data_IF_766579798231
#
_entry.id   IF_766579798231
#
_cell.length_a   1.000
_cell.length_b   1.000
_cell.length_c   1.000
_cell.angle_alpha   90.00
_cell.angle_beta   90.00
_cell.angle_gamma   90.00
#
_symmetry.space_group_name_H-M   'P 1'
#
loop_
_entity.id
_entity.type
_entity.pdbx_description
1 polymer ?
#
# COMPACT_ATOMS: atom_id res chain seq x y z
N UNK A 1 15.11 28.52 -60.03
CA UNK A 1 14.06 28.27 -58.86
C UNK A 1 14.17 26.60 -57.80
N UNK A 2 15.54 26.45 -57.76
CA UNK A 2 15.47 25.34 -56.60
C UNK A 2 16.72 25.49 -55.75
N UNK A 3 17.64 26.88 -55.55
CA UNK A 3 18.71 26.97 -54.81
C UNK A 3 17.26 27.54 -53.61
N UNK A 4 16.61 28.08 -53.57
CA UNK A 4 15.50 29.14 -52.70
C UNK A 4 14.92 28.03 -51.65
N UNK A 5 14.45 26.54 -52.26
CA UNK A 5 13.84 26.03 -51.96
C UNK A 5 14.96 24.71 -50.76
N UNK A 6 15.96 25.13 -50.75
CA UNK A 6 16.75 24.11 -49.75
C UNK A 6 17.41 24.66 -48.28
N UNK A 7 17.26 26.49 -48.91
CA UNK A 7 17.79 27.04 -47.70
C UNK A 7 16.52 27.24 -46.65
N UNK A 8 15.51 26.85 -46.85
CA UNK A 8 14.32 27.15 -45.86
C UNK A 8 14.33 25.63 -45.79
N UNK A 9 14.36 24.86 -46.12
CA UNK A 9 14.25 23.37 -45.49
C UNK A 9 16.10 23.30 -44.22
N UNK A 10 16.77 24.18 -44.63
CA UNK A 10 17.91 23.76 -44.03
C UNK A 10 17.12 24.96 -42.36
N UNK A 11 16.79 25.82 -42.25
CA UNK A 11 16.36 26.92 -41.78
C UNK A 11 15.43 25.76 -40.58
N UNK A 12 14.32 25.17 -41.41
CA UNK A 12 12.98 24.90 -40.61
C UNK A 12 13.45 23.47 -39.53
N UNK A 13 14.92 22.51 -40.19
CA UNK A 13 15.38 21.58 -39.75
C UNK A 13 16.11 21.99 -38.45
N UNK A 14 17.01 23.13 -38.46
CA UNK A 14 17.34 23.70 -37.10
C UNK A 14 16.75 24.45 -36.12
N UNK A 15 15.39 24.77 -36.35
CA UNK A 15 14.80 25.24 -35.08
C UNK A 15 13.83 24.05 -34.86
N UNK A 16 13.84 22.97 -35.11
CA UNK A 16 12.84 21.66 -34.92
C UNK A 16 14.09 20.64 -33.87
N UNK A 17 15.03 21.11 -33.57
CA UNK A 17 16.19 20.00 -32.49
C UNK A 17 16.81 20.75 -31.88
N UNK A 18 16.64 21.38 -30.88
CA UNK A 18 16.65 20.39 -29.63
C UNK A 18 15.07 20.64 -28.94
N UNK A 19 13.79 20.13 -29.79
CA UNK A 19 13.19 19.33 -28.34
C UNK A 19 13.47 18.39 -27.75
N UNK A 20 14.15 17.50 -27.92
CA UNK A 20 14.68 16.39 -27.53
C UNK A 20 16.41 16.63 -26.25
N UNK A 21 16.17 17.64 -26.02
CA UNK A 21 16.77 17.60 -24.10
C UNK A 21 15.96 18.00 -22.93
N UNK A 22 14.70 17.82 -23.33
CA UNK A 22 14.28 17.64 -21.88
C UNK A 22 14.43 16.32 -21.08
N UNK A 23 15.24 15.92 -21.04
CA UNK A 23 15.69 14.81 -19.83
C UNK A 23 17.21 15.67 -18.43
N UNK A 24 17.13 16.74 -19.34
CA UNK A 24 18.10 17.18 -18.22
C UNK A 24 18.09 18.41 -17.05
N UNK A 25 16.17 18.68 -17.07
CA UNK A 25 16.29 19.37 -15.59
C UNK A 25 15.15 18.02 -14.63
N UNK A 26 15.71 16.98 -14.50
CA UNK A 26 15.47 16.30 -13.25
C UNK A 26 15.82 17.64 -12.16
N UNK A 27 14.78 18.10 -11.74
CA UNK A 27 14.38 18.82 -10.71
C UNK A 27 13.79 18.03 -9.33
N UNK A 28 13.94 18.33 -8.16
CA UNK A 28 13.86 17.81 -7.01
C UNK A 28 12.28 19.11 -6.65
N UNK A 29 12.19 18.16 -5.62
CA UNK A 29 10.78 19.06 -4.75
C UNK A 29 10.86 20.44 -4.51
N UNK A 30 12.03 20.70 -4.13
CA UNK A 30 13.22 21.75 -3.58
C UNK A 30 12.75 22.81 -4.78
N UNK A 31 12.66 22.59 -6.02
CA UNK A 31 12.28 24.33 -6.67
C UNK A 31 11.27 24.90 -6.65
N UNK A 32 10.38 24.10 -6.04
CA UNK A 32 8.92 24.33 -5.84
C UNK A 32 8.44 24.52 -4.31
N UNK A 33 9.67 23.86 -3.29
CA UNK A 33 9.54 24.53 -1.83
C UNK A 33 8.30 23.17 -1.64
N UNK A 34 8.42 22.35 -2.48
CA UNK A 34 6.97 21.00 -2.41
C UNK A 34 7.75 19.77 -1.81
N UNK A 35 8.63 19.74 -1.03
CA UNK A 35 9.59 18.20 -0.32
C UNK A 35 8.60 18.23 0.62
N UNK A 36 8.11 17.03 0.57
CA UNK A 36 7.58 16.07 2.03
C UNK A 36 8.32 16.42 2.92
N UNK A 37 7.80 16.59 4.23
CA UNK A 37 8.70 16.53 5.68
C UNK A 37 7.99 15.82 6.14
N UNK A 38 8.78 15.15 7.23
CA UNK A 38 8.38 14.02 8.55
C UNK A 38 9.16 14.43 9.62
N UNK A 39 8.79 13.38 10.66
CA UNK A 39 9.42 13.32 11.98
C UNK A 39 10.10 11.83 12.21
N UNK A 40 10.81 11.88 12.62
CA UNK A 40 11.35 10.62 12.52
C UNK A 40 10.73 9.74 13.89
N UNK A 41 9.86 8.79 14.13
CA UNK A 41 9.58 8.28 15.23
C UNK A 41 10.26 7.72 16.05
N UNK A 42 11.49 6.84 15.96
CA UNK A 42 12.48 6.80 16.97
C UNK A 42 14.02 7.15 16.26
N UNK A 43 15.02 6.74 17.05
CA UNK A 43 16.24 6.83 16.53
C UNK A 43 16.79 5.88 15.23
N UNK A 44 16.76 6.51 14.23
CA UNK A 44 17.64 5.75 13.09
C UNK A 44 18.78 5.69 12.49
N UNK A 45 19.14 4.43 12.24
CA UNK A 45 20.66 5.00 11.69
C UNK A 45 20.31 5.44 9.86
N UNK A 46 21.57 5.90 9.57
CA UNK A 46 21.32 6.52 8.23
C UNK A 46 22.68 6.29 7.14
N UNK A 47 22.52 6.29 5.60
CA UNK A 47 24.09 6.63 4.87
C UNK A 47 24.08 7.46 4.53
N UNK A 48 25.36 7.84 4.94
CA UNK A 48 25.90 9.46 4.12
C UNK A 48 25.88 9.20 2.81
N UNK A 49 26.13 10.68 1.87
CA UNK A 49 26.29 11.05 0.60
C UNK A 49 27.33 10.09 -0.18
N UNK A 50 28.19 9.69 0.73
CA UNK A 50 29.31 8.72 -0.01
C UNK A 50 28.95 7.36 -0.08
N UNK A 51 27.88 7.33 0.90
CA UNK A 51 27.24 5.56 0.53
C UNK A 51 27.68 5.35 2.20
N UNK A 52 28.43 5.54 3.02
CA UNK A 52 29.15 4.97 4.22
C UNK A 52 27.67 5.27 5.53
N UNK A 53 27.68 3.96 5.80
CA UNK A 53 26.99 3.72 7.50
C UNK A 53 27.47 4.60 8.17
N UNK A 54 26.50 5.08 8.83
CA UNK A 54 26.93 6.20 10.10
C UNK A 54 27.07 5.39 11.48
N UNK A 55 27.77 5.63 12.12
CA UNK A 55 27.37 5.18 13.65
C UNK A 55 26.69 5.82 14.24
N UNK A 56 26.72 7.14 14.53
CA UNK A 56 25.66 7.83 15.11
C UNK A 56 24.26 7.71 14.35
N UNK A 57 23.54 8.07 14.98
CA UNK A 57 22.02 7.56 14.91
C UNK A 57 21.25 9.12 14.76
N UNK A 58 20.25 9.25 13.75
CA UNK A 58 19.39 10.46 13.84
C UNK A 58 18.69 10.70 14.90
N UNK A 59 18.60 11.30 15.69
CA UNK A 59 17.27 11.14 17.16
C UNK A 59 16.07 11.13 16.72
N UNK A 60 15.47 10.65 18.06
CA UNK A 60 14.25 10.91 17.57
C UNK A 60 13.51 11.75 17.27
N UNK A 61 12.20 12.30 16.62
CA UNK A 61 11.90 13.37 16.38
C UNK A 61 12.45 14.00 15.46
N UNK A 62 13.46 14.14 15.24
CA UNK A 62 14.29 14.96 13.92
C UNK A 62 13.55 14.92 12.65
N UNK A 63 13.35 16.43 12.35
CA UNK A 63 12.72 16.90 11.21
C UNK A 63 13.68 16.48 9.70
N UNK A 64 12.87 15.63 9.02
CA UNK A 64 13.36 15.16 7.75
C UNK A 64 12.55 15.22 6.41
N UNK A 65 13.56 16.19 5.37
CA UNK A 65 13.02 16.78 4.30
C UNK A 65 12.43 15.58 3.34
N UNK A 66 12.02 14.82 2.26
CA UNK A 66 11.90 13.89 1.43
C UNK A 66 12.41 14.41 0.18
N UNK A 67 13.46 13.98 -0.33
CA UNK A 67 14.17 14.47 -2.03
C UNK A 67 12.96 13.77 -2.84
N UNK A 68 11.95 14.34 -3.38
CA UNK A 68 11.25 13.09 -4.63
C UNK A 68 11.48 14.49 -5.70
N UNK A 69 11.46 13.31 -7.00
CA UNK A 69 10.98 14.10 -8.18
C UNK A 69 9.56 14.70 -8.30
N UNK A 70 9.71 15.45 -9.44
CA UNK A 70 8.38 16.25 -9.90
C UNK A 70 6.80 15.43 -10.06
N UNK A 71 6.95 14.30 -9.80
CA UNK A 71 5.90 13.01 -9.89
C UNK A 71 5.84 12.78 -8.55
N UNK A 72 6.26 13.35 -7.20
CA UNK A 72 6.23 12.68 -6.29
C UNK A 72 7.21 11.61 -5.80
N UNK A 73 7.67 11.07 -6.90
CA UNK A 73 8.70 9.64 -6.74
C UNK A 73 10.00 9.92 -5.69
N UNK A 74 9.90 9.15 -4.95
CA UNK A 74 11.56 8.81 -4.15
C UNK A 74 12.95 9.21 -5.50
N UNK A 75 13.42 9.95 -4.61
CA UNK A 75 14.50 10.11 -5.19
C UNK A 75 15.90 8.67 -4.92
N UNK A 76 15.91 7.43 -5.20
CA UNK A 76 16.86 6.27 -4.73
C UNK A 76 18.02 6.36 -5.48
N UNK A 77 19.16 5.89 -4.41
CA UNK A 77 20.27 5.42 -4.84
C UNK A 77 20.48 3.93 -5.78
N UNK A 78 21.17 3.67 -7.07
CA UNK A 78 21.27 2.31 -7.70
C UNK A 78 21.91 1.58 -6.34
N UNK A 79 22.77 1.68 -5.10
CA UNK A 79 23.51 1.08 -4.58
C UNK A 79 22.63 0.33 -3.40
N UNK A 80 21.31 1.06 -3.24
CA UNK A 80 20.94 0.54 -1.88
C UNK A 80 19.60 0.87 -2.11
N UNK A 81 18.74 -0.02 -3.04
CA UNK A 81 17.54 -0.21 -3.31
C UNK A 81 16.24 0.20 -2.70
N UNK A 82 16.32 0.10 -1.18
CA UNK A 82 15.19 0.63 -0.41
C UNK A 82 15.67 1.90 0.02
N UNK A 83 17.25 2.85 -0.02
CA UNK A 83 17.08 3.88 0.91
C UNK A 83 16.51 4.99 -0.04
N UNK A 84 16.46 5.78 0.50
CA UNK A 84 15.40 7.08 0.04
C UNK A 84 16.13 8.16 0.57
N UNK A 85 16.43 9.53 -0.40
CA UNK A 85 17.07 10.31 -0.35
C UNK A 85 16.50 11.55 0.73
N UNK A 86 17.62 12.09 1.26
CA UNK A 86 16.67 13.30 2.71
C UNK A 86 17.60 14.55 2.53
N UNK A 87 16.73 14.96 3.63
CA UNK A 87 17.60 16.35 3.94
C UNK A 87 17.63 16.03 5.66
N UNK A 88 18.87 16.14 5.76
CA UNK A 88 19.13 16.18 7.56
C UNK A 88 19.59 17.57 7.71
N UNK A 89 19.13 18.43 8.45
CA UNK A 89 20.07 19.49 8.84
C UNK A 89 20.37 20.11 7.68
N UNK A 90 19.99 19.82 6.60
CA UNK A 90 20.25 20.49 5.27
C UNK A 90 21.58 19.59 4.49
N UNK A 91 22.12 18.66 5.47
CA UNK A 91 23.01 17.50 4.91
C UNK A 91 21.92 16.31 3.84
N UNK A 92 22.35 16.14 2.79
CA UNK A 92 22.02 14.76 2.22
C UNK A 92 22.21 13.42 2.75
N UNK A 93 21.54 12.46 3.00
CA UNK A 93 21.36 11.51 3.57
C UNK A 93 20.14 11.07 3.08
N UNK A 94 20.70 8.84 3.96
CA UNK A 94 19.98 8.06 3.40
C UNK A 94 19.58 7.28 3.93
N UNK A 95 18.22 7.31 4.04
CA UNK A 95 17.23 6.41 5.16
C UNK A 95 16.34 5.44 4.20
N UNK A 96 16.11 4.61 5.08
CA UNK A 96 15.46 3.13 4.76
C UNK A 96 14.02 4.03 4.83
N UNK A 97 13.26 3.59 3.31
CA UNK A 97 11.95 3.30 3.18
C UNK A 97 10.91 3.49 3.94
N UNK A 98 10.73 2.54 4.61
CA UNK A 98 10.34 1.57 6.01
C UNK A 98 10.02 2.37 6.85
N UNK A 99 11.19 3.45 7.31
CA UNK A 99 11.22 3.55 8.38
C UNK A 99 10.43 5.54 8.09
N UNK A 100 9.96 5.40 6.97
CA UNK A 100 8.96 6.93 6.76
C UNK A 100 7.68 7.03 6.04
N UNK A 101 7.06 7.67 6.67
CA UNK A 101 5.29 7.21 6.54
C UNK A 101 5.49 7.87 5.07
N UNK A 102 5.94 8.33 4.59
CA UNK A 102 5.64 8.65 2.64
C UNK A 102 5.30 7.60 2.19
N UNK A 103 4.01 8.11 1.45
CA UNK A 103 3.80 7.15 0.70
C UNK A 103 2.95 5.57 1.06
N UNK A 104 2.60 5.88 2.54
CA UNK A 104 2.18 4.93 3.32
C UNK A 104 0.58 4.94 3.08
N UNK A 105 0.01 3.67 3.21
CA UNK A 105 -1.31 3.56 2.70
C UNK A 105 -1.72 3.47 4.16
N UNK A 106 -3.32 4.18 4.24
CA UNK A 106 -3.78 4.17 5.50
C UNK A 106 -5.70 4.24 4.89
N UNK A 107 -6.29 4.24 6.08
CA UNK A 107 -7.59 4.42 5.68
C UNK A 107 -8.55 5.07 6.68
N UNK A 108 -8.96 5.80 6.90
CA UNK A 108 -10.11 6.95 7.27
C UNK A 108 -11.35 5.69 8.18
N UNK A 109 -10.50 5.98 9.70
CA UNK A 109 -11.16 5.36 11.02
C UNK A 109 -12.62 5.94 11.46
N UNK A 110 -12.53 7.41 11.10
CA UNK A 110 -13.57 7.64 11.78
C UNK A 110 -15.37 7.59 10.63
N UNK A 111 -15.96 6.96 11.70
CA UNK A 111 -17.72 6.74 11.00
C UNK A 111 -17.94 7.77 10.24
N UNK A 112 -17.82 9.15 10.67
CA UNK A 112 -18.44 10.23 9.94
C UNK A 112 -17.90 11.06 8.87
N UNK A 113 -17.08 10.10 8.23
CA UNK A 113 -15.89 10.57 7.18
C UNK A 113 -15.15 11.88 8.31
N UNK A 114 -14.56 12.13 7.44
CA UNK A 114 -13.20 13.51 7.36
C UNK A 114 -13.01 14.48 6.35
N UNK A 115 -13.02 15.63 6.50
CA UNK A 115 -12.86 17.06 6.23
C UNK A 115 -11.58 17.00 5.77
N UNK A 116 -11.09 17.21 4.26
CA UNK A 116 -9.69 17.71 3.63
C UNK A 116 -10.25 19.24 3.89
N UNK A 117 -8.52 19.57 4.36
CA UNK A 117 -8.45 21.08 4.32
C UNK A 117 -7.40 21.71 3.35
N UNK A 118 -7.67 22.88 3.40
CA UNK A 118 -6.50 23.11 2.31
C UNK A 118 -5.45 23.68 2.96
N UNK A 119 -4.88 23.99 4.68
CA UNK A 119 -4.19 24.05 5.38
C UNK A 119 -4.34 23.25 6.72
N UNK A 120 -3.29 22.92 6.77
CA UNK A 120 -3.27 22.02 8.36
C UNK A 120 -3.79 22.92 9.52
N UNK A 121 -4.96 23.55 9.34
CA UNK A 121 -5.75 24.18 10.50
C UNK A 121 -7.20 23.85 10.26
N UNK A 122 -7.75 23.08 11.08
CA UNK A 122 -8.86 23.15 11.08
C UNK A 122 -10.30 24.44 10.37
N UNK A 123 -9.84 25.34 11.07
CA UNK A 123 -10.78 26.65 10.79
C UNK A 123 -10.15 26.93 8.88
N UNK A 124 -9.39 25.94 7.99
CA UNK A 124 -8.72 26.42 6.77
C UNK A 124 -10.01 25.90 6.06
N UNK A 125 -10.12 26.50 4.54
CA UNK A 125 -11.16 26.32 3.77
C UNK A 125 -11.49 24.01 3.56
N UNK A 126 -12.73 23.89 3.85
CA UNK A 126 -13.26 22.42 3.24
C UNK A 126 -12.78 22.45 1.70
N UNK A 127 -11.39 21.34 1.09
CA UNK A 127 -11.61 20.73 -0.41
C UNK A 127 -12.24 19.82 -0.30
N UNK A 128 -12.66 18.71 0.55
CA UNK A 128 -13.43 17.74 -0.15
C UNK A 128 -14.07 16.83 1.62
N UNK A 129 -14.84 15.95 1.20
CA UNK A 129 -14.85 14.77 2.59
C UNK A 129 -14.60 13.66 2.24
N UNK A 130 -13.62 12.60 2.61
CA UNK A 130 -13.21 11.42 2.72
C UNK A 130 -14.77 10.39 3.77
N UNK A 131 -14.90 9.92 3.02
CA UNK A 131 -16.10 8.65 4.10
C UNK A 131 -14.83 7.54 4.38
N UNK A 132 -15.76 6.91 5.88
CA UNK A 132 -15.25 5.97 6.26
C UNK A 132 -14.41 4.65 5.64
N UNK A 133 -13.46 4.24 5.55
CA UNK A 133 -12.64 2.90 5.10
C UNK A 133 -12.22 3.67 3.62
N UNK A 134 -12.31 5.04 3.44
CA UNK A 134 -11.76 5.13 2.10
C UNK A 134 -10.52 4.97 2.52
N UNK A 135 -9.48 4.68 1.45
CA UNK A 135 -7.90 4.10 1.57
C UNK A 135 -7.33 5.92 0.86
N UNK A 136 -6.18 6.00 1.55
CA UNK A 136 -5.58 7.37 1.31
C UNK A 136 -3.73 7.09 1.76
N UNK A 137 -3.26 7.72 0.84
CA UNK A 137 -1.73 7.53 0.27
C UNK A 137 -1.02 8.95 1.32
N UNK A 138 -0.52 9.20 2.18
CA UNK A 138 0.59 9.90 3.12
C UNK A 138 1.47 10.75 2.38
N UNK A 139 1.08 12.01 1.94
CA UNK A 139 2.33 13.10 1.26
C UNK A 139 2.87 13.58 2.24
N UNK A 140 2.72 13.95 3.67
CA UNK A 140 2.97 14.90 4.37
C UNK A 140 2.84 15.21 5.91
N UNK A 141 3.40 15.51 6.89
CA UNK A 141 3.44 15.67 8.57
C UNK A 141 3.35 17.11 8.91
N UNK A 142 2.77 17.53 9.85
CA UNK A 142 3.27 18.81 11.00
C UNK A 142 3.55 18.56 11.87
N UNK A 143 4.11 17.10 12.50
CA UNK A 143 4.57 16.89 13.69
C UNK A 143 4.87 15.14 13.40
N UNK A 144 5.34 14.46 14.61
CA UNK A 144 5.20 13.12 14.56
C UNK A 144 4.10 12.05 13.79
N UNK A 145 4.04 10.96 13.29
CA UNK A 145 2.76 10.31 12.51
C UNK A 145 2.23 9.32 13.44
N UNK A 146 3.10 9.18 15.07
CA UNK A 146 2.25 8.83 15.49
C UNK A 146 1.41 9.85 16.62
N UNK A 147 1.91 11.34 16.34
CA UNK A 147 1.06 12.12 17.21
C UNK A 147 -1.07 12.16 16.59
N UNK A 148 -1.39 12.61 17.24
CA UNK A 148 -3.12 12.27 17.22
C UNK A 148 -3.06 13.38 17.00
N UNK A 149 -2.64 14.22 17.38
CA UNK A 149 -2.49 15.88 17.31
C UNK A 149 -2.33 16.61 15.69
N UNK A 150 -1.50 15.79 15.17
CA UNK A 150 -0.68 16.65 14.47
C UNK A 150 -1.68 16.33 12.94
N UNK A 151 -1.49 17.24 11.49
CA UNK A 151 -1.97 17.02 10.58
C UNK A 151 -1.16 16.17 9.59
N UNK A 152 -1.88 15.62 8.66
CA UNK A 152 -1.48 15.10 7.76
C UNK A 152 -1.91 15.32 6.42
N UNK A 153 -1.24 15.72 5.31
CA UNK A 153 -1.62 15.78 3.94
C UNK A 153 -1.75 14.78 3.16
N UNK A 154 -3.02 14.03 2.54
CA UNK A 154 -3.05 12.77 2.14
C UNK A 154 -4.20 12.82 0.94
N UNK A 155 -3.63 11.94 0.08
CA UNK A 155 -4.19 11.89 -1.13
C UNK A 155 -5.22 10.48 -1.51
N UNK A 156 -6.80 10.77 -1.89
CA UNK A 156 -7.32 9.35 -2.06
C UNK A 156 -6.72 9.05 -3.20
N UNK A 157 -6.82 7.21 -2.63
CA UNK A 157 -6.58 6.51 -3.94
C UNK A 157 -7.69 6.44 -5.43
N UNK A 158 -8.72 6.48 -4.97
CA UNK A 158 -9.41 6.44 -5.96
C UNK A 158 -10.13 7.43 -6.45
N UNK A 159 -9.59 8.67 -6.14
CA UNK A 159 -10.23 9.73 -6.34
C UNK A 159 -9.10 11.39 -6.92
N UNK A 160 -9.34 11.89 -7.12
CA UNK A 160 -8.43 13.22 -6.82
C UNK A 160 -8.36 13.96 -5.75
N UNK A 161 -8.93 13.92 -4.92
CA UNK A 161 -9.09 14.83 -4.06
C UNK A 161 -7.41 14.38 -3.08
N UNK A 162 -6.74 16.02 -2.53
CA UNK A 162 -5.80 15.71 -1.75
C UNK A 162 -5.80 16.98 -1.01
N UNK A 163 -5.53 16.82 0.75
CA UNK A 163 -5.84 17.91 1.23
C UNK A 163 -5.41 17.59 2.57
N UNK A 164 -5.30 18.37 3.77
CA UNK A 164 -4.91 18.48 5.25
C UNK A 164 -5.99 17.67 6.13
N UNK A 165 -5.96 16.58 6.91
CA UNK A 165 -6.62 16.33 7.82
C UNK A 165 -6.31 15.89 9.46
N UNK A 166 -6.82 15.83 10.20
CA UNK A 166 -6.13 15.48 11.58
C UNK A 166 -5.70 13.96 11.87
N UNK A 167 -4.99 13.71 11.98
CA UNK A 167 -3.85 12.44 11.71
C UNK A 167 -4.86 10.99 12.66
N UNK A 168 -5.40 11.60 13.81
CA UNK A 168 -6.33 10.60 14.52
C UNK A 168 -7.53 9.83 14.03
N UNK A 169 -8.32 10.54 12.94
CA UNK A 169 -9.02 10.34 12.06
C UNK A 169 -8.45 8.97 10.66
N UNK A 170 -7.36 8.52 11.05
CA UNK A 170 -7.47 7.47 10.40
C UNK A 170 -5.78 6.07 11.35
N UNK A 171 -5.85 5.32 10.50
CA UNK A 171 -5.77 4.00 10.81
C UNK A 171 -4.07 4.02 11.16
N UNK A 172 -3.42 3.52 11.31
CA UNK A 172 -1.82 2.93 12.00
C UNK A 172 -1.12 2.42 10.98
N UNK A 173 -1.88 1.98 10.00
CA UNK A 173 -1.36 0.93 9.34
C UNK A 173 -2.38 0.86 7.81
N UNK A 174 -2.31 -0.24 7.01
CA UNK A 174 -2.79 -0.62 5.76
C UNK A 174 -3.81 -1.23 5.95
N UNK A 175 -4.39 -1.16 7.12
CA UNK A 175 -5.10 -2.57 7.73
C UNK A 175 -6.84 -1.66 7.09
N UNK A 176 -7.90 -2.07 6.76
CA UNK A 176 -8.92 -1.71 6.53
C UNK A 176 -10.38 -1.67 7.50
N UNK A 177 -10.74 -0.73 8.28
CA UNK A 177 -11.32 -0.82 9.43
C UNK A 177 -12.23 -1.14 9.32
N UNK A 178 -12.76 -1.23 8.17
CA UNK A 178 -14.60 -1.80 7.67
C UNK A 178 -14.64 -3.49 7.59
N UNK A 179 -13.23 -4.19 7.84
CA UNK A 179 -13.27 -5.43 7.67
C UNK A 179 -12.33 -5.98 8.89
N UNK A 180 -11.72 -5.55 9.68
CA UNK A 180 -10.63 -5.49 10.91
C UNK A 180 -11.53 -6.37 11.99
N UNK A 181 -12.89 -5.63 12.27
CA UNK A 181 -12.84 -5.97 13.32
C UNK A 181 -14.68 -6.96 13.22
N UNK A 182 -14.54 -7.85 11.74
CA UNK A 182 -15.21 -8.74 11.31
C UNK A 182 -14.69 -10.04 11.68
N UNK A 183 -15.63 -11.47 11.84
CA UNK A 183 -15.54 -12.48 11.79
C UNK A 183 -15.19 -13.08 10.61
N UNK A 184 -14.98 -14.05 10.33
CA UNK A 184 -14.69 -14.66 8.98
C UNK A 184 -15.89 -15.11 8.68
N UNK A 185 -17.09 -15.54 9.48
CA UNK A 185 -18.11 -16.02 8.78
C UNK A 185 -18.84 -14.55 8.32
N UNK A 186 -18.82 -13.56 8.99
CA UNK A 186 -19.32 -11.71 8.12
C UNK A 186 -18.93 -11.79 6.84
N UNK A 187 -17.18 -12.16 7.06
CA UNK A 187 -17.15 -11.83 5.50
C UNK A 187 -17.32 -12.66 4.53
N UNK A 188 -17.56 -14.25 4.71
CA UNK A 188 -18.31 -14.47 3.69
C UNK A 188 -19.30 -14.50 3.16
N UNK A 189 -20.45 -14.44 4.46
CA UNK A 189 -21.61 -13.73 3.76
C UNK A 189 -21.84 -12.52 2.83
N UNK A 190 -20.81 -11.57 3.17
CA UNK A 190 -20.60 -10.69 1.89
C UNK A 190 -19.85 -10.95 0.82
N UNK A 191 -18.79 -11.48 1.01
CA UNK A 191 -18.17 -11.49 -0.24
C UNK A 191 -17.81 -12.99 -0.91
N UNK A 192 -17.42 -13.28 -2.17
CA UNK A 192 -17.18 -14.50 -2.58
C UNK A 192 -15.52 -14.81 -2.36
N UNK A 193 -15.81 -16.04 -1.99
CA UNK A 193 -13.99 -16.80 -1.44
C UNK A 193 -13.48 -17.13 -2.60
N UNK A 194 -11.87 -16.47 -2.96
CA UNK A 194 -11.46 -17.20 -3.74
C UNK A 194 -10.13 -17.89 -3.02
N UNK A 195 -9.77 -18.51 -2.98
CA UNK A 195 -8.24 -19.44 -2.60
C UNK A 195 -7.51 -19.97 -3.34
N UNK A 196 -6.43 -19.50 -3.32
CA UNK A 196 -5.28 -20.19 -4.10
C UNK A 196 -3.60 -20.87 -3.81
N UNK A 197 -3.34 -21.81 -3.74
CA UNK A 197 -2.18 -22.40 -3.12
C UNK A 197 -1.59 -22.70 -4.73
N UNK A 198 -0.25 -21.97 -5.31
CA UNK A 198 -0.10 -22.07 -6.73
C UNK A 198 1.24 -23.69 -6.87
N UNK A 199 1.59 -23.92 -5.42
CA UNK A 199 2.69 -24.75 -5.11
C UNK A 199 1.93 -26.06 -5.44
N UNK A 200 1.11 -26.50 -4.62
CA UNK A 200 -0.24 -27.47 -4.68
C UNK A 200 -1.04 -27.24 -5.70
N UNK A 201 -1.28 -26.84 -6.96
CA UNK A 201 -2.04 -26.27 -7.74
C UNK A 201 -3.21 -26.26 -7.05
N UNK A 202 -3.84 -25.81 -6.01
CA UNK A 202 -5.12 -25.87 -5.75
C UNK A 202 -5.87 -24.21 -5.67
N UNK A 203 -7.18 -24.95 -6.32
CA UNK A 203 -8.04 -23.73 -6.59
C UNK A 203 -9.53 -24.06 -5.69
N UNK A 204 -9.83 -23.05 -4.81
CA UNK A 204 -11.47 -22.79 -3.83
C UNK A 204 -12.02 -21.76 -3.99
N UNK A 205 -13.04 -21.86 -4.67
CA UNK A 205 -13.93 -20.54 -4.65
C UNK A 205 -15.49 -20.92 -3.82
N UNK A 206 -15.86 -19.67 -3.42
CA UNK A 206 -17.24 -19.96 -2.64
C UNK A 206 -17.80 -18.97 -2.56
N UNK A 207 -18.86 -18.60 -2.14
CA UNK A 207 -19.86 -17.68 -1.07
C UNK A 207 -20.47 -18.32 -0.29
N UNK A 208 -20.80 -17.59 1.29
CA UNK A 208 -21.71 -17.55 2.23
C UNK A 208 -20.91 -18.76 3.07
N UNK A 209 -21.47 -18.70 4.33
CA UNK A 209 -20.58 -19.72 5.19
C UNK A 209 -20.98 -21.00 5.18
N UNK A 210 -22.08 -21.47 4.60
CA UNK A 210 -22.52 -23.06 4.40
C UNK A 210 -21.62 -23.86 2.98
N UNK A 211 -21.00 -22.78 2.29
CA UNK A 211 -20.25 -23.85 1.25
C UNK A 211 -20.88 -24.24 0.57
N UNK A 212 -22.17 -23.86 -0.20
CA UNK A 212 -23.16 -24.44 -0.80
C UNK A 212 -22.90 -24.16 -2.34
N UNK A 213 -22.49 -23.48 -2.95
CA UNK A 213 -21.50 -23.18 -4.05
C UNK A 213 -19.74 -23.65 -4.18
N UNK A 214 -19.89 -24.42 -3.62
CA UNK A 214 -17.90 -24.57 -3.21
C UNK A 214 -17.36 -25.43 -4.78
N UNK A 215 -16.76 -24.91 -5.15
CA UNK A 215 -16.06 -25.40 -6.47
C UNK A 215 -14.25 -25.54 -6.43
N UNK A 216 -14.17 -26.79 -6.22
CA UNK A 216 -12.42 -27.33 -6.55
C UNK A 216 -11.66 -27.50 -7.15
N UNK A 217 -10.52 -27.19 -7.31
CA UNK A 217 -9.56 -27.92 -8.54
C UNK A 217 -8.35 -27.94 -7.71
N UNK A 218 -7.61 -29.54 -7.47
CA UNK A 218 -6.07 -30.29 -7.19
C UNK A 218 -5.80 -30.58 -8.89
N UNK A 219 -4.83 -29.28 -9.29
CA UNK A 219 -4.11 -29.43 -10.42
C UNK A 219 -4.86 -29.32 -11.45
N UNK A 220 -5.94 -29.03 -11.61
CA UNK A 220 -7.12 -28.91 -12.97
C UNK A 220 -7.85 -29.86 -12.96
N UNK A 221 -8.00 -31.17 -11.50
CA UNK A 221 -8.82 -31.87 -11.38
C UNK A 221 -10.15 -31.76 -10.34
N UNK A 222 -11.19 -32.02 -10.46
CA UNK A 222 -12.38 -31.81 -9.25
C UNK A 222 -11.74 -32.45 -8.51
N UNK A 223 -12.28 -32.09 -7.02
CA UNK A 223 -11.69 -32.38 -5.89
C UNK A 223 -12.88 -32.32 -4.94
N UNK A 224 -12.97 -32.83 -3.60
CA UNK A 224 -13.53 -33.01 -2.58
C UNK A 224 -13.02 -32.12 -1.63
N UNK A 225 -13.39 -30.90 -1.52
CA UNK A 225 -13.36 -30.09 0.44
C UNK A 225 -14.34 -30.75 1.19
N UNK A 226 -13.60 -30.98 2.66
CA UNK A 226 -14.32 -30.89 3.88
C UNK A 226 -13.93 -29.75 4.77
N UNK A 227 -14.94 -28.99 4.79
CA UNK A 227 -14.48 -27.54 5.41
C UNK A 227 -14.94 -27.13 6.90
N UNK A 228 -13.94 -27.23 7.82
CA UNK A 228 -14.48 -26.52 9.05
C UNK A 228 -14.04 -25.36 9.29
N UNK A 229 -14.80 -24.65 10.90
CA UNK A 229 -14.04 -23.61 11.41
C UNK A 229 -13.54 -23.93 12.70
N UNK A 230 -12.19 -23.51 12.93
CA UNK A 230 -12.17 -23.28 14.09
C UNK A 230 -12.04 -22.09 14.83
N UNK A 231 -12.25 -21.98 16.00
CA UNK A 231 -12.10 -20.79 16.92
C UNK A 231 -11.27 -21.26 18.08
N UNK A 232 -10.02 -20.26 18.12
CA UNK A 232 -9.56 -20.47 19.43
C UNK A 232 -9.40 -19.38 20.59
N UNK A 233 -10.44 -19.17 21.07
CA UNK A 233 -11.30 -18.51 21.56
C UNK A 233 -12.32 -17.26 21.65
N UNK A 234 -12.56 -16.29 22.08
CA UNK A 234 -13.62 -15.03 21.97
C UNK A 234 -13.09 -14.00 20.66
N UNK A 235 -11.65 -14.19 20.12
CA UNK A 235 -11.40 -12.84 19.45
C UNK A 235 -11.84 -13.16 17.79
N UNK A 236 -12.41 -12.40 17.16
CA UNK A 236 -12.53 -13.08 15.61
C UNK A 236 -11.00 -13.30 14.89
N UNK A 237 -10.27 -12.79 15.32
CA UNK A 237 -8.92 -13.07 14.56
C UNK A 237 -8.29 -14.57 15.14
N UNK A 238 -8.73 -15.00 15.65
CA UNK A 238 -8.39 -16.00 16.20
C UNK A 238 -9.23 -17.75 15.34
N UNK A 239 -10.27 -16.81 14.57
CA UNK A 239 -10.77 -18.14 13.92
C UNK A 239 -10.16 -18.46 13.02
N UNK A 240 -9.90 -19.79 12.02
CA UNK A 240 -9.17 -20.11 10.65
C UNK A 240 -10.60 -21.27 10.73
N UNK A 241 -10.58 -21.55 9.18
CA UNK A 241 -10.87 -22.30 7.95
C UNK A 241 -9.82 -23.36 7.78
N UNK A 242 -10.54 -24.44 8.51
CA UNK A 242 -9.44 -25.86 7.79
C UNK A 242 -10.16 -26.52 6.99
N UNK A 243 -9.49 -27.17 5.60
CA UNK A 243 -9.86 -27.53 4.58
C UNK A 243 -9.09 -28.78 4.40
N UNK A 244 -10.15 -30.00 4.46
CA UNK A 244 -9.26 -31.57 4.32
C UNK A 244 -9.69 -31.70 2.57
N UNK A 245 -8.95 -31.88 1.52
CA UNK A 245 -8.77 -31.93 0.33
C UNK A 245 -8.86 -33.73 0.22
N UNK A 246 -9.97 -33.88 -0.94
CA UNK A 246 -9.82 -35.66 -1.41
C UNK A 246 -9.83 -35.03 -2.60
N UNK A 247 -9.21 -36.33 -3.52
CA UNK A 247 -9.62 -36.63 -4.97
C UNK A 247 -10.92 -37.23 -4.73
N UNK A 248 -11.57 -37.28 -5.75
CA UNK A 248 -12.77 -38.12 -6.01
C UNK A 248 -12.56 -39.80 -6.35
N UNK A 249 -11.29 -40.03 -6.79
CA UNK A 249 -10.76 -41.53 -6.51
C UNK A 249 -10.05 -42.03 -4.90
N UNK A 250 -9.93 -40.91 -4.52
CA UNK A 250 -8.91 -40.85 -2.60
C UNK A 250 -10.55 -40.81 -1.82
N UNK A 251 -10.56 -42.09 -1.10
CA UNK A 251 -11.51 -41.66 0.39
C UNK A 251 -10.78 -41.55 1.40
N UNK A 252 -9.22 -41.22 1.65
CA UNK A 252 -8.52 -40.63 2.45
C UNK A 252 -8.24 -38.72 2.04
N UNK A 253 -8.37 -37.49 2.66
CA UNK A 253 -7.77 -36.39 2.37
C UNK A 253 -6.40 -36.74 1.79
N UNK A 254 -5.58 -35.89 0.68
CA UNK A 254 -4.56 -35.99 0.44
C UNK A 254 -3.61 -34.43 0.61
N UNK A 255 -4.55 -33.30 1.27
CA UNK A 255 -3.76 -32.25 1.77
C UNK A 255 -4.79 -31.95 2.83
N UNK A 256 -3.82 -31.02 3.61
CA UNK A 256 -4.93 -30.30 4.69
C UNK A 256 -4.36 -28.61 4.32
N UNK A 257 -5.57 -27.79 4.42
CA UNK A 257 -5.10 -26.28 4.08
C UNK A 257 -6.15 -25.83 4.95
N UNK A 258 -5.36 -24.38 4.87
CA UNK A 258 -5.76 -23.22 6.38
C UNK A 258 -5.77 -21.86 5.89
N UNK A 259 -7.09 -21.06 5.99
CA UNK A 259 -7.10 -20.14 5.73
C UNK A 259 -7.43 -19.39 7.93
N UNK A 260 -6.80 -18.61 7.97
CA UNK A 260 -6.48 -17.91 8.94
C UNK A 260 -7.10 -16.71 8.65
N UNK A 261 -7.50 -15.65 9.77
CA UNK A 261 -8.03 -14.26 10.15
C UNK A 261 -7.04 -13.37 9.00
N UNK A 262 -5.96 -12.94 8.91
CA UNK A 262 -4.56 -12.92 8.69
C UNK A 262 -4.77 -13.45 7.18
N UNK A 263 -4.62 -14.78 6.63
CA UNK A 263 -4.87 -14.66 5.46
C UNK A 263 -5.91 -14.36 4.76
N UNK A 264 -7.04 -14.27 5.53
CA UNK A 264 -8.59 -13.34 4.37
C UNK A 264 -8.36 -11.84 4.58
N UNK A 265 -7.52 -11.48 5.52
CA UNK A 265 -7.59 -9.71 5.87
C UNK A 265 -6.88 -9.23 5.45
N UNK A 266 -5.30 -9.38 5.96
CA UNK A 266 -3.81 -8.80 6.09
C UNK A 266 -3.65 -8.40 4.36
N UNK A 267 -4.17 -9.29 3.52
CA UNK A 267 -3.81 -9.26 1.83
C UNK A 267 -5.08 -8.72 1.21
N UNK A 268 -5.54 -7.95 2.17
CA UNK A 268 -7.19 -6.80 1.42
C UNK A 268 -6.55 -6.17 -0.02
N UNK A 269 -5.36 -6.56 -0.96
CA UNK A 269 -5.03 -5.51 -1.72
C UNK A 269 -5.87 -6.37 -3.33
N UNK A 270 -6.87 -6.38 -2.58
CA UNK A 270 -8.09 -7.17 -4.05
C UNK A 270 -8.86 -7.54 -3.46
N UNK A 271 -9.72 -7.01 -3.07
CA UNK A 271 -11.34 -6.64 -2.78
C UNK A 271 -11.98 -6.17 -4.37
N UNK A 272 -11.84 -7.27 -5.48
CA UNK A 272 -12.56 -6.76 -6.79
C UNK A 272 -13.60 -7.56 -6.39
N UNK A 273 -14.71 -6.61 -7.04
CA UNK A 273 -16.02 -7.09 -7.63
C UNK A 273 -16.37 -7.86 -6.85
N UNK A 274 -16.68 -7.90 -5.03
CA UNK A 274 -17.35 -8.00 -4.29
C UNK A 274 -16.31 -9.77 -4.11
N UNK A 275 -15.24 -9.96 -4.56
CA UNK A 275 -14.47 -11.36 -4.05
C UNK A 275 -13.59 -10.61 -3.12
N UNK A 276 -13.03 -11.61 -2.23
CA UNK A 276 -11.64 -11.75 -0.95
C UNK A 276 -10.95 -12.63 -2.03
N UNK A 277 -9.60 -12.05 -2.32
CA UNK A 277 -8.48 -13.20 -2.30
C UNK A 277 -7.55 -13.59 -1.47
N UNK A 278 -7.89 -14.55 -0.73
CA UNK A 278 -7.73 -15.98 0.91
C UNK A 278 -6.65 -16.60 0.29
N UNK A 279 -5.38 -16.31 1.30
CA UNK A 279 -4.18 -17.00 1.14
C UNK A 279 -4.37 -18.22 1.52
N UNK A 280 -4.08 -18.88 1.32
CA UNK A 280 -4.28 -20.66 1.20
C UNK A 280 -3.08 -21.15 1.73
N UNK A 281 -2.97 -21.34 3.18
CA UNK A 281 -2.03 -22.64 3.81
C UNK A 281 -1.99 -24.09 3.35
N UNK A 282 -0.92 -24.92 2.87
CA UNK A 282 -1.88 -26.13 2.58
C UNK A 282 -0.30 -26.82 2.83
N UNK A 283 -0.30 -27.86 3.51
CA UNK A 283 0.47 -29.67 3.69
C UNK A 283 0.14 -30.38 2.83
N UNK A 284 0.64 -31.07 2.40
CA UNK A 284 0.42 -32.79 1.52
C UNK A 284 0.74 -33.58 3.32
N UNK A 285 -0.56 -34.87 2.87
CA UNK A 285 -0.98 -35.71 4.20
C UNK A 285 -0.59 -37.11 3.36
N UNK A 286 0.13 -37.79 4.20
CA UNK A 286 0.85 -38.99 4.11
C UNK A 286 -0.28 -40.23 4.06
#
# INVERSE_FOLDING_TARGET
MRYRLLLILKIVFFALLPAIQCSLLKGDCRKNDSCPIFFTERSTGYVNENGEYQLDSIPEGSRITILTDLNGEFQSTKKFSLDVKCLFNDRVVYLLALNLPYNQNIYVLNYSGVNLYEKPDSNSKILAKLRYSDLVVVKNVTRKFSDPEGFILVKNVNGSETGWAHRKNFTDSDYNPALHNKTIHELMEKYSIIAVNEDAGITLTWKGSKFEDLDCSLKNLPCSPQISFESQGESPRKEKILILISTESQRKPSHKCEIDWSGLVDFYKYIENNKLDAYLSCEELE
#
